data_IF_147410423648
#
_entry.id   IF_147410423648
#
_cell.length_a   1.000
_cell.length_b   1.000
_cell.length_c   1.000
_cell.angle_alpha   90.00
_cell.angle_beta   90.00
_cell.angle_gamma   90.00
#
_symmetry.space_group_name_H-M   'P 1'
#
loop_
_entity.id
_entity.type
_entity.pdbx_description
1 polymer ?
#
# COMPACT_ATOMS: atom_id res chain seq x y z
N UNK A 1 -0.42 2.98 -5.12
CA UNK A 1 1.11 1.87 -5.65
C UNK A 1 0.47 1.05 -6.51
N UNK A 2 0.16 1.98 -8.23
CA UNK A 2 -0.25 1.02 -9.13
C UNK A 2 0.47 1.33 -10.11
N UNK A 3 1.46 0.13 -10.90
CA UNK A 3 1.54 0.22 -12.47
C UNK A 3 1.01 1.43 -13.48
N UNK A 4 1.86 2.80 -13.38
CA UNK A 4 0.74 3.65 -14.25
C UNK A 4 1.28 3.59 -15.84
N UNK A 5 0.60 2.93 -16.53
CA UNK A 5 0.37 3.07 -17.77
C UNK A 5 0.41 4.82 -18.29
N UNK A 6 0.96 5.46 -18.72
CA UNK A 6 0.83 6.64 -19.41
C UNK A 6 1.03 6.77 -20.95
N UNK A 7 0.07 6.84 -22.19
CA UNK A 7 -0.19 6.91 -23.05
C UNK A 7 0.69 5.67 -23.88
N UNK A 8 0.13 4.34 -23.80
CA UNK A 8 1.03 2.93 -24.16
C UNK A 8 2.53 3.02 -23.62
N UNK A 9 3.08 3.72 -22.96
CA UNK A 9 4.21 3.24 -22.37
C UNK A 9 4.27 3.34 -20.87
N UNK A 10 4.47 2.31 -20.29
CA UNK A 10 5.24 2.01 -19.03
C UNK A 10 6.03 3.24 -18.28
N UNK A 11 6.12 3.28 -17.00
CA UNK A 11 6.63 4.63 -15.94
C UNK A 11 7.95 3.92 -16.53
N UNK A 12 8.74 5.11 -15.95
CA UNK A 12 10.74 4.49 -15.92
C UNK A 12 10.31 3.10 -15.24
N UNK A 13 10.94 2.30 -15.43
CA UNK A 13 10.96 0.85 -14.82
C UNK A 13 11.22 0.67 -13.54
N UNK A 14 12.26 1.93 -13.11
CA UNK A 14 13.06 2.23 -11.96
C UNK A 14 11.95 2.77 -11.00
N UNK A 15 11.13 3.42 -11.35
CA UNK A 15 9.74 3.91 -10.42
C UNK A 15 8.47 2.68 -10.65
N UNK A 16 9.07 1.40 -10.96
CA UNK A 16 7.78 0.81 -11.22
C UNK A 16 7.35 -0.38 -9.82
N UNK A 17 6.62 -0.50 -9.13
CA UNK A 17 6.37 -1.04 -8.46
C UNK A 17 6.85 -2.91 -8.61
N UNK A 18 8.20 -2.81 -7.87
CA UNK A 18 9.04 -4.56 -7.97
C UNK A 18 9.63 -4.83 -6.87
N UNK A 19 9.69 -4.70 -5.28
CA UNK A 19 9.89 -4.76 -4.16
C UNK A 19 9.44 -4.11 -3.62
N UNK A 20 8.16 -5.66 -2.59
CA UNK A 20 8.09 -5.37 -1.74
C UNK A 20 8.91 -4.93 -0.56
N UNK A 21 10.10 -5.36 -0.45
CA UNK A 21 11.48 -4.91 0.44
C UNK A 21 12.21 -3.26 0.42
N UNK A 22 11.58 -2.87 -1.00
CA UNK A 22 12.23 -1.49 -1.33
C UNK A 22 11.21 -0.87 -0.67
N UNK A 23 10.16 -0.92 -1.32
CA UNK A 23 8.74 0.21 -0.80
C UNK A 23 8.77 0.13 0.16
N UNK A 24 8.83 -1.24 1.46
CA UNK A 24 8.50 -0.46 2.57
C UNK A 24 9.89 0.58 2.88
N UNK A 25 11.07 -0.42 2.24
CA UNK A 25 12.09 1.08 3.07
C UNK A 25 11.69 2.13 2.87
N UNK A 26 11.57 2.33 1.52
CA UNK A 26 11.68 4.13 1.05
C UNK A 26 10.27 4.44 1.62
N UNK A 27 8.86 3.78 2.41
CA UNK A 27 8.05 4.73 2.96
C UNK A 27 8.24 4.52 4.14
N UNK A 28 9.49 3.57 5.26
CA UNK A 28 9.72 4.10 6.44
C UNK A 28 11.08 4.61 6.78
N UNK A 29 11.85 4.51 6.30
CA UNK A 29 12.83 5.25 6.73
C UNK A 29 13.59 6.32 5.41
N UNK A 30 13.94 5.08 4.15
CA UNK A 30 14.54 6.24 3.14
C UNK A 30 13.83 7.51 2.48
N UNK A 31 12.87 7.59 2.39
CA UNK A 31 11.90 8.92 2.23
C UNK A 31 11.36 9.30 2.90
N UNK A 32 11.79 11.08 3.37
CA UNK A 32 10.99 11.60 4.17
C UNK A 32 9.71 11.99 3.67
N UNK A 33 9.03 11.93 2.00
CA UNK A 33 7.99 12.66 1.75
C UNK A 33 7.34 11.04 1.13
N UNK A 34 7.44 10.00 1.30
CA UNK A 34 6.87 8.76 1.03
C UNK A 34 6.07 8.17 2.27
N UNK A 35 4.84 8.21 2.37
CA UNK A 35 3.81 8.53 3.05
C UNK A 35 2.62 7.06 2.88
N UNK A 36 3.00 6.50 1.70
CA UNK A 36 2.55 5.36 1.32
C UNK A 36 1.81 4.37 2.18
N UNK A 37 0.12 4.06 2.42
CA UNK A 37 -0.30 3.25 2.63
C UNK A 37 -0.66 2.23 1.70
N UNK A 38 -1.01 0.85 2.34
CA UNK A 38 -1.54 -0.29 2.07
C UNK A 38 -3.01 -0.29 1.20
N UNK A 39 -3.32 -0.96 0.10
CA UNK A 39 -4.62 -1.09 -0.48
C UNK A 39 -5.05 -2.39 -0.03
N UNK A 40 -6.33 -2.70 -0.35
CA UNK A 40 -6.69 -3.88 0.12
C UNK A 40 -6.26 -4.91 -0.38
N UNK A 41 -5.97 -4.62 -1.27
CA UNK A 41 -5.49 -6.06 -2.77
C UNK A 41 -4.59 -7.03 -1.65
N UNK A 42 -3.83 -6.30 -0.72
CA UNK A 42 -2.81 -6.91 -0.35
C UNK A 42 -3.35 -7.81 0.99
N UNK A 43 -4.14 -7.81 1.46
CA UNK A 43 -5.26 -8.92 2.09
C UNK A 43 -5.85 -9.88 1.46
N UNK A 44 -6.44 -9.81 -0.03
CA UNK A 44 -7.14 -10.77 -0.44
C UNK A 44 -6.66 -11.47 -1.87
N UNK A 45 -6.06 -10.00 -2.99
CA UNK A 45 -5.85 -10.71 -4.09
C UNK A 45 -4.24 -10.46 -4.55
N UNK A 46 -3.85 -12.10 -4.64
CA UNK A 46 -2.15 -12.14 -4.67
C UNK A 46 -2.06 -12.04 -6.42
N UNK A 47 -3.08 -11.56 -7.07
CA UNK A 47 -2.99 -11.88 -8.21
C UNK A 47 -2.19 -10.62 -9.20
N UNK A 48 -1.95 -9.37 -8.22
CA UNK A 48 -1.59 -8.13 -8.57
C UNK A 48 0.01 -8.06 -8.13
N UNK A 49 0.57 -9.12 -7.57
CA UNK A 49 1.82 -8.81 -7.60
C UNK A 49 2.69 -9.85 -8.26
N UNK A 50 1.74 -10.91 -9.30
CA UNK A 50 2.60 -11.60 -10.58
C UNK A 50 2.22 -10.82 -11.59
N UNK A 51 2.57 -10.82 -12.92
CA UNK A 51 2.94 -10.53 -13.89
C UNK A 51 2.37 -12.00 -14.83
N UNK A 52 0.97 -12.41 -15.08
CA UNK A 52 0.36 -13.30 -15.50
C UNK A 52 0.19 -12.85 -17.14
N UNK A 53 0.45 -11.56 -17.24
CA UNK A 53 0.11 -10.85 -18.72
C UNK A 53 1.02 -11.03 -19.55
N UNK A 54 2.43 -11.09 -18.78
CA UNK A 54 3.75 -11.09 -19.57
C UNK A 54 4.32 -9.75 -19.94
N UNK A 55 3.33 -8.78 -19.47
CA UNK A 55 4.10 -7.15 -20.02
C UNK A 55 5.61 -6.92 -19.95
N UNK A 56 5.99 -6.40 -21.06
CA UNK A 56 7.19 -5.79 -20.58
C UNK A 56 7.37 -4.30 -20.24
N UNK A 57 7.81 -4.74 -19.10
CA UNK A 57 7.64 -3.53 -18.06
C UNK A 57 8.84 -2.93 -17.85
N UNK A 58 9.52 -3.50 -18.60
CA UNK A 58 11.10 -2.83 -19.09
C UNK A 58 12.15 -3.25 -18.09
N UNK A 59 13.74 -2.49 -18.49
CA UNK A 59 14.51 -3.00 -17.75
C UNK A 59 15.61 -1.68 -17.01
N UNK A 60 15.60 -1.63 -15.97
CA UNK A 60 16.19 -1.03 -14.73
C UNK A 60 17.19 -0.68 -14.74
N UNK A 61 17.83 0.26 -14.10
CA UNK A 61 19.06 1.01 -14.93
C UNK A 61 20.61 -0.22 -14.35
N UNK A 62 19.72 -0.58 -13.29
CA UNK A 62 20.75 -1.78 -12.66
C UNK A 62 21.24 -3.04 -13.42
N UNK A 63 20.18 -3.36 -14.77
CA UNK A 63 20.16 -4.04 -15.64
C UNK A 63 19.16 -4.91 -15.21
N UNK A 64 18.25 -5.32 -14.17
CA UNK A 64 17.60 -5.89 -13.82
C UNK A 64 16.25 -5.85 -14.43
N UNK A 65 15.82 -7.05 -15.54
CA UNK A 65 14.08 -6.74 -15.82
C UNK A 65 13.33 -6.54 -14.88
N UNK A 66 12.07 -5.93 -15.27
CA UNK A 66 10.66 -5.41 -14.04
C UNK A 66 9.90 -6.86 -14.78
N UNK A 67 9.53 -7.98 -13.76
CA UNK A 67 8.85 -8.93 -14.16
C UNK A 67 7.31 -9.11 -12.76
N UNK A 68 7.16 -9.94 -12.22
CA UNK A 68 6.77 -10.35 -11.01
C UNK A 68 7.27 -9.39 -9.75
N UNK A 69 6.66 -8.73 -8.91
CA UNK A 69 7.18 -8.42 -7.78
C UNK A 69 8.21 -9.34 -6.54
N UNK A 70 8.80 -8.71 -6.34
CA UNK A 70 9.91 -9.54 -5.36
C UNK A 70 9.47 -9.88 -4.09
N UNK A 71 9.04 -10.94 -3.41
CA UNK A 71 8.48 -11.42 -2.78
C UNK A 71 10.07 -11.03 -1.34
N UNK A 72 9.25 -11.30 -0.21
CA UNK A 72 10.05 -11.58 1.14
C UNK A 72 10.23 -12.83 1.10
N UNK A 73 11.77 -13.38 1.34
CA UNK A 73 12.30 -14.85 1.46
C UNK A 73 11.33 -15.71 1.83
N UNK A 74 10.64 -15.75 3.32
CA UNK A 74 9.37 -16.12 4.11
C UNK A 74 8.12 -16.64 3.06
N UNK A 75 7.93 -15.64 2.07
CA UNK A 75 7.29 -16.48 1.02
C UNK A 75 7.52 -17.31 0.30
N UNK A 76 8.99 -17.25 0.15
CA UNK A 76 9.42 -18.81 -0.90
C UNK A 76 9.39 -18.60 -2.66
N UNK A 77 8.80 -17.54 -2.66
CA UNK A 77 7.91 -16.94 -3.98
C UNK A 77 6.59 -17.19 -4.68
N UNK A 78 5.70 -17.54 -3.20
CA UNK A 78 4.40 -17.24 -3.06
C UNK A 78 3.84 -16.50 -3.03
N UNK A 79 3.07 -15.24 -3.59
CA UNK A 79 2.43 -14.33 -3.80
C UNK A 79 1.13 -14.83 -2.91
N UNK A 80 0.67 -16.17 -3.26
CA UNK A 80 -0.60 -16.59 -1.97
C UNK A 80 -0.25 -16.70 -0.77
N UNK A 81 0.99 -17.40 -0.13
CA UNK A 81 1.48 -17.25 1.18
C UNK A 81 1.60 -15.76 1.69
N UNK A 82 2.08 -14.73 0.77
CA UNK A 82 2.11 -13.63 1.02
C UNK A 82 0.74 -12.86 1.93
N UNK A 83 0.00 -12.83 0.61
CA UNK A 83 -1.09 -12.60 1.55
C UNK A 83 -2.04 -13.38 2.40
N UNK A 84 -1.75 -14.63 2.49
CA UNK A 84 -2.28 -15.57 3.66
C UNK A 84 -1.97 -15.00 4.92
N UNK A 85 -0.33 -14.50 4.92
CA UNK A 85 0.13 -14.05 6.36
C UNK A 85 -0.22 -12.72 6.47
N UNK A 86 -0.35 -12.03 5.54
CA UNK A 86 -1.03 -10.24 5.77
C UNK A 86 -2.34 -10.45 6.42
N UNK A 87 -3.09 -11.19 5.51
CA UNK A 87 -4.42 -11.58 6.47
C UNK A 87 -4.56 -11.88 7.55
N UNK A 88 -3.82 -12.77 8.15
CA UNK A 88 -3.74 -13.45 9.44
C UNK A 88 -3.34 -12.31 10.03
N UNK A 89 -2.12 -11.69 9.65
CA UNK A 89 -1.71 -10.30 10.90
C UNK A 89 -2.87 -9.82 11.06
N UNK A 90 -3.31 -9.18 9.93
CA UNK A 90 -4.43 -8.06 10.02
C UNK A 90 -5.55 -8.70 10.76
N UNK A 91 -6.42 -9.77 10.88
CA UNK A 91 -7.11 -10.44 11.96
C UNK A 91 -6.20 -10.87 13.26
N UNK A 92 -5.45 -10.36 13.37
CA UNK A 92 -4.52 -10.81 14.64
C UNK A 92 -5.02 -9.45 15.91
N UNK A 93 -4.75 -10.35 17.25
CA UNK A 93 -5.23 -9.52 18.25
C UNK A 93 -4.66 -8.26 18.36
N UNK A 94 -3.56 -8.31 17.99
CA UNK A 94 -2.59 -7.12 18.15
C UNK A 94 -3.51 -5.90 17.39
N UNK A 95 -3.29 -6.30 16.19
CA UNK A 95 -4.07 -5.34 15.02
C UNK A 95 -5.19 -4.97 15.66
N UNK A 96 -6.32 -5.64 15.91
CA UNK A 96 -7.53 -5.46 16.80
C UNK A 96 -7.47 -4.71 17.16
N UNK A 97 -6.66 -4.46 18.18
CA UNK A 97 -6.77 -3.67 19.27
C UNK A 97 -6.17 -2.29 19.65
N UNK A 98 -5.33 -2.56 17.99
CA UNK A 98 -4.76 -0.94 17.73
C UNK A 98 -5.38 -0.53 16.26
N UNK A 99 -6.28 -1.16 15.51
CA UNK A 99 -6.72 -1.03 14.66
C UNK A 99 -7.32 0.34 14.77
N UNK A 100 -8.07 0.67 15.96
CA UNK A 100 -9.18 2.03 16.30
C UNK A 100 -8.21 3.18 15.91
N UNK A 101 -7.09 3.33 16.81
CA UNK A 101 -6.11 4.35 16.65
C UNK A 101 -5.82 5.00 15.03
N UNK A 102 -5.76 3.99 14.12
CA UNK A 102 -5.79 3.89 12.61
C UNK A 102 -6.60 4.52 12.18
N UNK A 103 -8.06 3.91 12.70
CA UNK A 103 -9.41 4.62 12.38
C UNK A 103 -9.33 6.53 12.48
N UNK A 104 -8.95 6.63 13.96
CA UNK A 104 -8.59 7.71 14.41
C UNK A 104 -8.02 8.80 13.62
N UNK A 105 -6.88 8.29 12.82
CA UNK A 105 -5.97 9.11 12.57
C UNK A 105 -6.66 9.62 10.73
N UNK A 106 -7.14 8.17 10.00
CA UNK A 106 -7.54 8.53 8.97
C UNK A 106 -9.20 9.46 8.56
N UNK A 107 -10.29 8.84 9.69
CA UNK A 107 -11.21 8.68 9.55
C UNK A 107 -11.76 9.99 11.19
N UNK A 108 -11.15 9.68 12.08
CA UNK A 108 -11.72 10.58 13.20
C UNK A 108 -11.18 11.60 13.53
N UNK A 109 -10.90 11.63 14.77
CA UNK A 109 -10.07 13.42 14.88
C UNK A 109 -9.21 13.75 15.08
N UNK A 110 -8.24 12.59 14.99
CA UNK A 110 -6.87 13.15 14.94
C UNK A 110 -6.75 13.29 13.21
N UNK A 111 -7.57 13.63 12.32
CA UNK A 111 -7.46 14.29 11.06
C UNK A 111 -7.20 15.69 10.80
N UNK A 112 -7.92 16.23 11.74
CA UNK A 112 -7.68 18.00 11.76
C UNK A 112 -7.27 18.02 12.75
N UNK A 113 -7.01 19.49 12.93
CA UNK A 113 -6.52 20.33 14.35
C UNK A 113 -5.82 20.19 14.89
N UNK A 114 -5.70 20.45 16.02
CA UNK A 114 -4.54 19.94 17.14
C UNK A 114 -4.30 18.67 17.35
N UNK A 115 -5.40 17.44 17.74
CA UNK A 115 -5.23 16.45 17.66
C UNK A 115 -4.00 15.79 16.32
N UNK A 116 -4.43 16.47 15.22
CA UNK A 116 -3.19 15.94 14.20
C UNK A 116 -2.04 16.44 13.70
N UNK A 117 -1.43 17.61 14.73
CA UNK A 117 -0.02 18.32 15.13
C UNK A 117 0.40 17.77 16.30
N UNK A 118 -0.08 17.24 17.11
CA UNK A 118 0.20 16.45 17.99
C UNK A 118 0.41 14.74 17.63
N UNK A 119 -0.12 14.44 16.76
CA UNK A 119 -0.08 13.04 16.19
C UNK A 119 0.96 12.98 14.77
N UNK A 120 1.50 13.92 14.26
CA UNK A 120 2.11 14.43 13.28
C UNK A 120 1.47 13.97 11.84
N UNK A 121 0.29 13.95 11.86
CA UNK A 121 -0.76 13.50 10.65
C UNK A 121 -1.54 14.55 9.65
N UNK A 122 -0.52 15.97 9.63
CA UNK A 122 -0.51 17.31 8.78
C UNK A 122 -0.23 16.88 7.55
N UNK A 123 -1.31 16.65 6.54
CA UNK A 123 -1.25 16.90 5.26
C UNK A 123 -1.77 18.28 4.80
N UNK A 124 -0.84 18.57 3.18
CA UNK A 124 -1.34 19.54 2.79
C UNK A 124 -3.17 20.12 2.63
N UNK A 125 -4.14 21.04 2.77
CA UNK A 125 -5.25 21.75 3.05
C UNK A 125 -5.48 20.61 1.51
N UNK A 126 -5.19 20.66 0.17
CA UNK A 126 -5.56 19.97 -0.51
C UNK A 126 -5.95 18.57 -0.29
N UNK A 127 -5.59 17.72 -0.07
CA UNK A 127 -5.90 16.50 0.63
C UNK A 127 -7.07 16.36 1.06
N UNK A 128 -7.07 17.18 2.16
CA UNK A 128 -9.06 17.07 2.78
C UNK A 128 -10.17 17.25 1.67
N UNK A 129 -9.37 18.29 0.69
CA UNK A 129 -10.50 18.63 -0.30
C UNK A 129 -11.38 17.07 -0.96
N UNK A 130 -9.62 16.35 -1.76
CA UNK A 130 -9.96 15.26 -2.66
C UNK A 130 -10.70 13.88 -1.66
N UNK A 131 -9.87 13.98 0.27
CA UNK A 131 -11.33 12.41 0.77
C UNK A 131 -12.29 12.34 1.15
N UNK A 132 -12.89 13.73 0.60
CA UNK A 132 -14.08 13.78 1.09
C UNK A 132 -15.06 13.63 -0.22
N UNK A 133 -14.50 13.26 -1.29
CA UNK A 133 -15.09 12.82 -2.83
C UNK A 133 -15.38 11.08 -3.01
N UNK A 134 -14.40 9.87 -2.85
CA UNK A 134 -14.36 8.94 -3.70
C UNK A 134 -13.50 7.84 -3.18
N UNK A 135 -12.62 7.66 -1.99
CA UNK A 135 -12.08 6.54 -1.97
C UNK A 135 -12.19 5.59 -0.56
N UNK A 136 -13.29 6.34 0.04
CA UNK A 136 -13.19 5.87 1.37
C UNK A 136 -14.26 4.67 1.61
N UNK A 137 -15.58 4.77 1.03
CA UNK A 137 -16.10 3.66 0.97
C UNK A 137 -15.81 1.55 1.03
N UNK A 138 -14.77 1.45 0.21
CA UNK A 138 -14.65 0.06 -0.22
C UNK A 138 -14.18 -0.40 1.09
N UNK A 139 -12.90 0.29 1.77
CA UNK A 139 -12.32 -0.26 2.99
C UNK A 139 -13.03 -0.63 4.30
N UNK A 140 -13.50 0.44 4.63
CA UNK A 140 -14.45 0.82 5.47
C UNK A 140 -15.71 -0.26 5.51
N UNK A 141 -15.97 -0.37 4.59
CA UNK A 141 -17.32 -1.57 4.09
C UNK A 141 -16.84 -3.04 4.72
N UNK A 142 -15.38 -3.47 4.29
CA UNK A 142 -14.62 -4.78 4.73
C UNK A 142 -14.65 -4.76 5.86
N UNK A 143 -14.05 -3.49 6.96
CA UNK A 143 -13.79 -3.91 8.32
C UNK A 143 -15.19 -4.00 9.09
N UNK A 144 -15.96 -3.49 8.39
CA UNK A 144 -17.67 -3.38 9.19
C UNK A 144 -18.09 -5.08 9.14
N UNK A 145 -17.76 -5.69 8.02
CA UNK A 145 -18.40 -6.71 7.61
C UNK A 145 -18.11 -8.47 8.45
N UNK A 146 -16.58 -8.09 8.83
CA UNK A 146 -15.84 -9.54 9.35
C UNK A 146 -15.22 -8.88 10.69
N UNK A 147 -15.50 -7.55 11.77
CA UNK A 147 -15.66 -7.59 12.38
C UNK A 147 -17.09 -8.05 13.23
#
# INVERSE_FOLDING_TARGET
>A
MIIICFNNNFDIADRLFNSIETTWRLASFDSTTDFKELIPEFFYLPDFLMNKEKLDLGIRQNGDVVDDVILPRWCKGSARLFVLIHRQALESPIVSSALNYWIDLIFGYKQTGKAAIDAINVFHPAVFCLMSCNVISFFLFWIYLFL
#
